data_IF_804176557643
#
_entry.id   IF_804176557643
#
_cell.length_a   1.000
_cell.length_b   1.000
_cell.length_c   1.000
_cell.angle_alpha   90.00
_cell.angle_beta   90.00
_cell.angle_gamma   90.00
#
_symmetry.space_group_name_H-M   'P 1'
#
loop_
_entity.id
_entity.type
_entity.pdbx_description
1 polymer ?
#
# COMPACT_ATOMS: atom_id res chain seq x y z
N UNK A 1 18.32 -36.22 6.13
CA UNK A 1 17.09 -35.69 5.90
C UNK A 1 17.70 -34.44 4.90
N UNK A 2 17.62 -34.15 3.75
CA UNK A 2 18.07 -33.04 3.02
C UNK A 2 16.79 -31.46 3.31
N UNK A 3 17.57 -30.83 4.48
CA UNK A 3 16.65 -29.68 4.89
C UNK A 3 16.43 -28.64 3.25
N UNK A 4 15.32 -28.45 3.36
CA UNK A 4 14.75 -27.28 1.93
C UNK A 4 15.40 -25.96 2.31
N UNK A 5 15.88 -25.03 0.89
CA UNK A 5 16.23 -24.02 1.73
C UNK A 5 15.60 -22.99 2.32
N UNK A 6 14.22 -22.86 2.07
CA UNK A 6 13.19 -22.15 3.35
C UNK A 6 13.27 -22.53 4.96
N UNK A 7 13.51 -23.59 5.24
CA UNK A 7 13.99 -23.82 6.45
C UNK A 7 14.69 -23.98 6.96
N UNK A 8 16.27 -24.01 6.17
CA UNK A 8 17.60 -23.70 6.21
C UNK A 8 17.44 -22.05 6.75
N UNK A 9 16.92 -21.23 5.91
CA UNK A 9 16.82 -19.79 5.88
C UNK A 9 16.12 -19.49 7.63
N UNK A 10 14.95 -20.42 7.51
CA UNK A 10 14.31 -19.97 9.49
C UNK A 10 15.07 -19.80 10.75
N UNK A 11 16.19 -21.57 10.05
CA UNK A 11 16.92 -21.86 11.05
C UNK A 11 18.30 -21.04 11.42
N UNK A 12 18.93 -20.42 10.29
CA UNK A 12 19.96 -19.33 10.12
C UNK A 12 19.23 -17.91 11.19
N UNK A 13 18.08 -17.60 10.64
CA UNK A 13 17.08 -16.09 10.85
C UNK A 13 17.37 -16.60 12.47
N UNK A 14 16.64 -17.53 13.06
CA UNK A 14 16.63 -18.09 14.75
C UNK A 14 17.80 -17.75 15.51
N UNK A 15 19.17 -18.38 14.61
CA UNK A 15 20.23 -19.00 15.32
C UNK A 15 20.79 -17.35 15.81
N UNK A 16 20.69 -16.36 14.39
CA UNK A 16 21.67 -15.23 14.71
C UNK A 16 20.64 -14.17 15.64
N UNK A 17 18.90 -14.45 15.43
CA UNK A 17 18.69 -13.47 16.56
C UNK A 17 18.71 -14.12 18.13
N UNK A 18 19.42 -15.30 18.59
CA UNK A 18 19.74 -15.62 19.84
C UNK A 18 21.28 -15.27 20.20
N UNK A 19 21.78 -15.23 19.31
CA UNK A 19 23.63 -15.28 19.51
C UNK A 19 23.71 -14.17 18.82
N UNK A 20 23.29 -13.16 17.94
CA UNK A 20 23.85 -11.44 17.21
C UNK A 20 24.92 -12.58 16.17
N UNK A 21 25.43 -13.00 16.24
CA UNK A 21 26.35 -13.51 14.91
C UNK A 21 26.88 -14.63 15.08
N UNK A 22 27.25 -15.57 13.97
CA UNK A 22 27.43 -16.84 13.60
C UNK A 22 28.72 -17.02 12.58
N UNK A 23 29.32 -18.00 12.49
CA UNK A 23 30.12 -18.30 11.51
C UNK A 23 29.90 -19.09 10.40
N UNK A 24 30.45 -18.95 9.45
CA UNK A 24 29.53 -20.00 8.68
C UNK A 24 30.19 -21.53 8.52
N UNK A 25 31.43 -21.78 9.43
CA UNK A 25 31.26 -23.77 9.61
C UNK A 25 30.42 -23.76 11.17
N UNK A 26 29.99 -22.96 12.15
CA UNK A 26 28.99 -23.36 13.07
C UNK A 26 27.70 -23.77 12.19
N UNK A 27 27.59 -22.95 11.45
CA UNK A 27 26.04 -22.58 10.57
C UNK A 27 26.49 -24.23 9.34
N UNK A 28 27.53 -24.80 8.92
CA UNK A 28 27.42 -25.51 8.47
C UNK A 28 27.38 -26.90 8.75
N UNK A 29 27.47 -26.78 10.23
CA UNK A 29 27.83 -27.93 11.16
C UNK A 29 26.17 -28.10 11.62
N UNK A 30 25.57 -26.72 12.00
CA UNK A 30 24.60 -27.07 12.79
C UNK A 30 23.25 -27.44 11.68
N UNK A 31 23.19 -27.46 10.53
CA UNK A 31 22.23 -27.18 8.73
C UNK A 31 22.68 -28.47 8.43
N UNK A 32 23.45 -29.25 8.63
CA UNK A 32 24.57 -30.10 8.07
C UNK A 32 24.53 -30.17 6.41
N UNK A 33 25.16 -29.31 5.80
CA UNK A 33 25.53 -28.40 4.25
C UNK A 33 26.47 -28.14 4.22
N UNK A 34 27.07 -28.09 2.73
CA UNK A 34 28.47 -27.54 2.61
C UNK A 34 28.17 -25.61 3.09
N UNK A 35 29.75 -25.29 3.65
CA UNK A 35 29.91 -24.14 3.88
C UNK A 35 29.31 -22.86 2.49
N UNK A 36 29.64 -23.33 1.35
CA UNK A 36 29.08 -23.33 -0.14
C UNK A 36 27.25 -22.78 0.01
N UNK A 37 27.04 -23.69 0.34
CA UNK A 37 25.38 -23.67 0.94
C UNK A 37 25.07 -22.07 1.63
N UNK A 38 25.87 -22.64 3.00
CA UNK A 38 25.40 -21.69 3.67
C UNK A 38 25.72 -20.27 3.62
N UNK A 39 26.76 -20.05 2.70
CA UNK A 39 27.32 -18.49 2.40
C UNK A 39 26.50 -18.06 1.00
N UNK A 40 26.01 -18.71 0.31
CA UNK A 40 24.69 -19.09 -0.71
C UNK A 40 23.21 -17.99 0.22
N UNK A 41 23.01 -18.92 1.01
CA UNK A 41 21.87 -18.33 1.72
C UNK A 41 22.09 -17.42 3.01
N UNK A 42 23.07 -16.85 3.35
CA UNK A 42 23.72 -15.59 4.03
C UNK A 42 23.51 -14.46 3.30
N UNK A 43 24.39 -14.77 2.10
CA UNK A 43 24.14 -13.83 0.75
C UNK A 43 22.68 -13.20 0.62
N UNK A 44 22.01 -14.08 0.40
CA UNK A 44 20.54 -14.10 0.41
C UNK A 44 19.63 -12.76 1.39
N UNK A 45 20.10 -13.66 2.38
CA UNK A 45 19.63 -12.78 3.71
C UNK A 45 20.86 -11.13 4.20
N UNK A 46 21.67 -11.14 3.39
CA UNK A 46 22.16 -9.56 3.29
C UNK A 46 21.80 -8.64 2.43
N UNK A 47 21.32 -9.27 1.34
CA UNK A 47 20.23 -8.41 -0.06
C UNK A 47 19.14 -8.36 0.92
N UNK A 48 18.09 -9.11 1.67
CA UNK A 48 17.06 -8.87 2.55
C UNK A 48 17.50 -7.67 3.61
N UNK A 49 18.45 -7.26 4.04
CA UNK A 49 19.11 -6.40 4.43
C UNK A 49 19.09 -6.87 6.47
N UNK A 50 18.85 -8.60 6.66
CA UNK A 50 18.78 -8.75 7.87
C UNK A 50 19.83 -9.24 8.58
N UNK A 51 21.16 -9.02 8.08
CA UNK A 51 22.39 -9.38 8.38
C UNK A 51 23.29 -8.73 7.67
N UNK A 52 24.48 -8.50 8.27
CA UNK A 52 25.68 -8.10 7.29
C UNK A 52 26.75 -9.26 7.61
N UNK A 53 27.41 -9.24 6.36
CA UNK A 53 28.83 -10.80 6.56
C UNK A 53 30.03 -10.10 6.61
N UNK A 54 30.28 -11.11 7.64
CA UNK A 54 32.17 -11.18 7.71
C UNK A 54 32.96 -11.87 7.24
N UNK A 55 34.32 -11.91 7.22
CA UNK A 55 35.17 -12.63 6.54
C UNK A 55 35.05 -13.94 6.68
N UNK A 56 34.70 -14.51 8.03
CA UNK A 56 34.46 -15.52 8.36
C UNK A 56 32.52 -15.84 8.74
N UNK A 57 31.87 -15.30 8.67
CA UNK A 57 30.61 -15.24 9.13
C UNK A 57 29.20 -14.07 8.95
N UNK A 58 28.28 -13.91 10.12
CA UNK A 58 27.20 -12.93 9.65
C UNK A 58 27.29 -12.52 11.10
N UNK A 59 26.76 -11.21 10.82
CA UNK A 59 26.11 -10.96 12.30
C UNK A 59 24.62 -10.31 11.81
N UNK A 60 23.74 -10.09 13.18
CA UNK A 60 22.62 -9.71 12.67
C UNK A 60 22.31 -8.05 12.67
N UNK A 61 21.63 -7.54 11.54
CA UNK A 61 21.76 -6.16 11.90
C UNK A 61 21.16 -6.00 12.80
N UNK A 62 21.30 -5.09 13.77
CA UNK A 62 20.18 -4.92 15.04
C UNK A 62 19.07 -3.95 14.56
N UNK A 63 17.98 -4.54 15.12
CA UNK A 63 16.35 -4.21 14.38
C UNK A 63 16.43 -2.73 14.37
N UNK A 64 16.87 -1.99 13.49
CA UNK A 64 16.72 -0.46 13.48
C UNK A 64 15.60 0.37 14.01
N UNK A 65 15.92 0.63 14.97
CA UNK A 65 14.74 1.16 15.99
C UNK A 65 14.75 2.71 15.31
N UNK A 66 15.31 3.11 14.42
CA UNK A 66 14.61 3.48 13.44
C UNK A 66 14.89 3.20 12.16
N UNK A 67 14.48 1.51 11.94
CA UNK A 67 13.98 1.37 10.79
C UNK A 67 12.45 1.99 10.09
N UNK A 68 13.39 3.31 9.20
CA UNK A 68 12.13 3.53 8.17
C UNK A 68 11.55 2.48 7.69
N UNK A 69 9.92 2.69 8.05
CA UNK A 69 9.23 2.06 7.41
C UNK A 69 9.69 1.77 5.80
N UNK A 70 9.97 0.54 4.98
CA UNK A 70 10.80 0.65 3.95
C UNK A 70 10.05 1.57 2.75
N UNK A 71 10.60 2.30 2.56
CA UNK A 71 9.70 3.27 1.38
C UNK A 71 9.39 2.64 0.56
N UNK A 72 7.91 3.22 0.40
CA UNK A 72 7.16 2.68 -0.82
C UNK A 72 8.17 2.24 -2.31
N UNK A 73 8.36 0.78 -2.47
CA UNK A 73 9.01 0.40 -3.30
C UNK A 73 8.57 1.05 -4.53
N UNK A 74 10.13 2.11 -5.20
CA UNK A 74 10.51 3.05 -6.17
C UNK A 74 9.76 1.87 -7.50
N UNK A 75 8.49 2.30 -7.31
CA UNK A 75 7.83 1.45 -9.12
C UNK A 75 8.56 2.18 -10.31
N UNK A 76 9.33 1.85 -10.49
CA UNK A 76 10.77 2.38 -11.78
C UNK A 76 9.42 2.68 -12.93
N UNK A 77 9.82 3.08 -13.72
CA UNK A 77 9.38 2.99 -15.13
C UNK A 77 7.64 3.59 -15.41
N UNK A 78 7.05 3.23 -16.31
CA UNK A 78 5.91 4.05 -17.00
C UNK A 78 4.82 3.84 -15.64
N UNK A 79 4.90 2.89 -14.94
CA UNK A 79 3.69 2.25 -13.86
C UNK A 79 3.70 3.00 -12.69
N UNK A 80 5.26 3.42 -12.30
CA UNK A 80 5.58 4.34 -10.95
C UNK A 80 5.09 5.54 -11.45
N UNK A 81 5.06 6.58 -12.77
CA UNK A 81 4.48 8.00 -12.95
C UNK A 81 3.12 7.78 -12.87
N UNK A 82 2.76 6.71 -13.66
CA UNK A 82 1.21 6.41 -13.53
C UNK A 82 0.46 6.61 -12.24
N UNK A 83 1.17 6.02 -11.38
CA UNK A 83 0.55 6.46 -9.70
C UNK A 83 1.10 7.40 -9.21
N UNK A 84 1.95 7.82 -9.67
CA UNK A 84 2.43 9.26 -8.71
C UNK A 84 1.70 10.27 -9.40
N UNK A 85 1.24 10.12 -10.27
CA UNK A 85 0.05 11.20 -11.09
C UNK A 85 -0.87 11.00 -10.65
N UNK A 86 -1.84 9.64 -10.16
CA UNK A 86 -2.83 9.83 -9.23
C UNK A 86 -2.95 10.45 -8.06
N UNK A 87 -1.36 10.23 -7.22
CA UNK A 87 -1.34 10.41 -5.72
C UNK A 87 -1.38 11.89 -6.15
N UNK A 88 -0.63 12.55 -6.79
CA UNK A 88 -0.73 14.26 -6.55
C UNK A 88 -2.18 14.81 -6.99
N UNK A 89 -3.33 13.83 -7.96
CA UNK A 89 -4.34 14.68 -7.96
C UNK A 89 -4.84 14.23 -7.18
N UNK A 90 -4.69 13.14 -6.03
CA UNK A 90 -5.44 13.08 -5.08
C UNK A 90 -4.96 13.98 -3.31
N UNK A 91 -4.25 14.44 -3.28
CA UNK A 91 -3.34 15.27 -2.31
C UNK A 91 -3.63 16.31 -2.66
N UNK A 92 -4.35 17.16 -3.53
CA UNK A 92 -4.92 17.92 -4.01
C UNK A 92 -6.37 18.48 -3.97
N UNK A 93 -6.96 17.42 -3.53
CA UNK A 93 -8.27 17.31 -3.04
C UNK A 93 -8.64 17.32 -1.83
N UNK A 94 -7.41 16.63 -0.88
CA UNK A 94 -7.20 16.91 0.86
C UNK A 94 -6.74 18.58 0.78
N UNK A 95 -7.67 19.20 1.72
CA UNK A 95 -7.19 20.08 2.26
C UNK A 95 -6.85 20.42 3.43
N UNK A 96 -6.09 21.50 4.44
CA UNK A 96 -5.46 21.27 5.96
C UNK A 96 -7.11 21.17 6.47
N UNK A 97 -6.43 20.54 7.92
CA UNK A 97 -7.64 20.17 8.80
C UNK A 97 -8.62 19.23 8.14
N UNK A 98 -8.64 18.28 7.09
CA UNK A 98 -9.65 17.36 6.41
C UNK A 98 -9.14 16.36 7.46
N UNK A 99 -10.59 15.29 7.32
CA UNK A 99 -10.39 14.18 8.32
C UNK A 99 -10.89 13.44 6.61
N UNK A 100 -10.02 12.39 6.58
CA UNK A 100 -10.07 11.41 5.00
C UNK A 100 -9.63 9.64 5.59
N UNK A 101 -10.63 8.85 5.21
CA UNK A 101 -9.73 7.86 5.22
C UNK A 101 -9.47 7.37 3.39
N UNK A 102 -8.12 6.48 4.30
CA UNK A 102 -7.14 6.28 3.04
C UNK A 102 -7.26 4.61 3.13
N UNK A 103 -8.17 3.62 2.12
CA UNK A 103 -8.24 2.53 2.33
C UNK A 103 -7.14 1.60 1.70
N UNK A 104 -6.15 0.61 2.35
CA UNK A 104 -4.80 0.01 1.16
C UNK A 104 -5.38 0.05 -0.48
N UNK A 105 -4.15 0.54 -0.37
CA UNK A 105 -3.75 0.48 -1.82
C UNK A 105 -1.97 1.20 -1.87
N UNK A 106 -1.59 0.96 -3.55
CA UNK A 106 -0.25 1.40 -3.70
C UNK A 106 -0.25 3.31 -3.71
N UNK A 107 -1.86 3.61 -4.58
CA UNK A 107 -1.65 5.28 -4.93
C UNK A 107 -2.09 5.49 -3.48
N UNK A 108 -2.91 5.17 -2.90
CA UNK A 108 -3.57 5.87 -1.15
C UNK A 108 -2.20 5.53 -0.51
N UNK A 109 -1.38 4.68 -0.52
CA UNK A 109 0.23 5.26 0.36
C UNK A 109 1.21 6.11 -0.11
N UNK A 110 0.91 6.70 -1.63
CA UNK A 110 1.85 7.68 -2.05
C UNK A 110 1.23 8.85 -2.05
N UNK A 111 -0.52 8.91 -2.08
CA UNK A 111 -0.95 10.03 -0.86
C UNK A 111 -0.78 10.29 0.63
N UNK A 112 -0.74 9.75 0.77
CA UNK A 112 -0.03 9.44 2.00
C UNK A 112 1.15 10.45 2.16
N UNK A 113 2.12 9.42 1.94
CA UNK A 113 3.42 10.17 1.54
C UNK A 113 3.44 11.48 1.50
N UNK A 114 2.64 12.05 0.40
CA UNK A 114 2.96 13.44 0.34
C UNK A 114 1.86 14.57 1.04
N UNK A 115 1.19 13.82 1.77
CA UNK A 115 0.30 14.77 3.34
C UNK A 115 1.51 15.68 4.00
N UNK A 116 2.58 15.10 4.33
CA UNK A 116 3.64 16.14 4.80
C UNK A 116 3.03 17.62 4.14
N UNK A 117 3.24 17.84 2.77
CA UNK A 117 3.01 18.69 2.03
C UNK A 117 1.71 19.99 2.40
N UNK A 118 0.35 19.11 4.06
CA UNK A 118 -0.68 19.66 3.84
C UNK A 118 -0.57 19.32 6.15
N UNK A 119 -1.61 20.38 6.86
CA UNK A 119 -1.20 20.55 7.70
C UNK A 119 -2.82 20.35 8.30
N UNK A 120 -2.59 19.22 9.47
CA UNK A 120 -4.13 18.89 10.56
C UNK A 120 -4.64 18.32 9.72
N UNK A 121 -4.47 17.54 9.11
CA UNK A 121 -4.61 16.22 8.47
C UNK A 121 -4.98 15.34 9.15
N UNK A 122 -6.39 14.78 9.30
CA UNK A 122 -6.83 12.92 9.81
C UNK A 122 -6.86 11.93 8.86
N UNK A 123 -5.64 11.42 9.19
CA UNK A 123 -5.98 10.25 8.38
C UNK A 123 -6.56 8.81 9.14
N UNK A 124 -7.47 8.34 8.36
CA UNK A 124 -7.97 6.96 8.94
C UNK A 124 -8.10 5.88 8.19
N UNK A 125 -7.01 4.84 8.53
CA UNK A 125 -6.67 3.71 7.49
C UNK A 125 -6.61 2.58 7.87
N UNK A 126 -7.31 1.46 7.28
CA UNK A 126 -6.28 -0.41 7.69
C UNK A 126 -5.37 -0.44 7.20
N UNK A 127 -4.33 0.39 6.39
CA UNK A 127 -3.35 -0.16 6.05
C UNK A 127 -1.98 0.54 6.94
N UNK A 128 -1.37 -0.69 7.45
CA UNK A 128 0.26 -0.13 8.24
C UNK A 128 0.90 0.51 8.10
N UNK A 129 1.23 0.18 6.51
CA UNK A 129 2.14 1.00 5.67
C UNK A 129 1.63 2.49 5.65
N UNK A 130 0.34 2.95 5.37
CA UNK A 130 -0.33 4.49 5.49
C UNK A 130 0.09 4.83 6.41
N UNK A 131 -0.40 4.24 7.66
CA UNK A 131 -0.43 4.34 8.88
C UNK A 131 0.80 5.30 9.22
N UNK A 132 1.90 4.54 9.02
CA UNK A 132 3.60 4.31 9.66
C UNK A 132 3.76 5.60 8.65
N UNK A 133 3.91 6.08 7.49
CA UNK A 133 4.40 7.06 6.56
C UNK A 133 3.34 8.65 7.51
N UNK A 134 2.05 8.71 7.54
CA UNK A 134 1.48 9.76 8.31
C UNK A 134 1.83 9.95 9.58
N UNK A 135 2.30 8.48 10.61
CA UNK A 135 3.01 9.17 11.83
C UNK A 135 3.91 9.65 12.09
N UNK A 136 4.59 9.95 10.90
CA UNK A 136 6.06 10.52 11.59
C UNK A 136 6.18 11.72 10.64
N UNK A 137 4.66 12.33 10.20
CA UNK A 137 4.40 13.91 9.91
C UNK A 137 3.71 14.40 10.96
N UNK A 138 4.64 15.73 11.53
CA UNK A 138 4.43 16.29 12.97
C UNK A 138 3.11 17.06 12.65
N UNK A 139 2.70 17.31 11.70
CA UNK A 139 1.77 18.16 11.76
C UNK A 139 0.24 17.09 11.18
N UNK A 140 0.15 16.38 10.92
CA UNK A 140 -0.49 15.09 10.78
C UNK A 140 -0.97 14.28 11.66
N UNK A 141 -2.20 13.52 11.93
CA UNK A 141 -2.84 12.76 12.60
C UNK A 141 -3.21 11.14 11.94
N UNK A 142 -2.69 10.27 12.50
CA UNK A 142 -3.36 8.70 11.97
C UNK A 142 -4.10 8.25 13.07
N UNK A 143 -5.45 7.40 12.54
CA UNK A 143 -6.24 6.53 12.96
C UNK A 143 -6.13 5.09 12.08
N UNK A 144 -5.50 4.22 13.09
CA UNK A 144 -4.76 2.89 12.19
C UNK A 144 -6.36 1.79 12.91
N UNK A 145 -7.00 1.75 12.13
CA UNK A 145 -8.23 0.61 11.89
C UNK A 145 -7.16 -0.91 12.40
N UNK A 146 -7.50 -1.44 13.69
CA UNK A 146 -7.47 -3.19 13.70
C UNK A 146 -7.74 -3.86 13.36
N UNK A 147 -7.71 -5.18 13.40
CA UNK A 147 -8.15 -6.53 12.93
C UNK A 147 -7.50 -7.63 12.41
N UNK A 148 -7.77 -8.07 11.34
CA UNK A 148 -7.02 -9.43 10.91
C UNK A 148 -6.27 -9.14 9.91
N UNK A 149 -4.87 -9.24 9.92
CA UNK A 149 -3.79 -8.98 8.86
C UNK A 149 -3.91 -9.67 7.77
N UNK A 150 -3.86 -9.16 6.72
CA UNK A 150 -3.32 -10.11 5.50
C UNK A 150 -2.20 -10.63 5.17
N UNK A 151 -2.08 -12.13 5.39
CA UNK A 151 -1.11 -13.02 5.05
C UNK A 151 -0.67 -12.36 4.26
N UNK A 152 0.87 -11.46 4.34
CA UNK A 152 2.12 -10.78 3.44
C UNK A 152 1.50 -9.54 3.24
N UNK A 153 0.47 -9.36 3.30
CA UNK A 153 -0.03 -7.73 3.10
C UNK A 153 0.35 -6.64 4.99
N UNK A 154 -0.09 -5.60 3.86
CA UNK A 154 0.32 -4.53 5.27
C UNK A 154 -1.17 -4.22 5.95
N UNK A 155 -2.16 -4.79 5.20
CA UNK A 155 -3.83 -4.31 5.78
C UNK A 155 -4.20 -4.85 6.48
N UNK A 156 -5.11 -4.95 7.21
CA UNK A 156 -6.31 -5.27 8.05
C UNK A 156 -7.86 -5.41 8.01
N UNK A 157 -8.20 -5.75 7.88
CA UNK A 157 -9.20 -6.93 7.55
C UNK A 157 -10.44 -7.34 8.30
N UNK A 158 -11.41 -7.38 7.93
CA UNK A 158 -12.79 -8.27 8.90
C UNK A 158 -13.78 -7.18 9.66
N UNK A 159 -14.56 -8.42 10.89
CA UNK A 159 -15.55 -7.46 11.43
C UNK A 159 -14.84 -6.62 12.36
N UNK A 160 -14.10 -6.31 12.88
CA UNK A 160 -13.27 -5.76 13.69
C UNK A 160 -13.14 -4.18 13.44
N UNK A 161 -12.41 -4.38 12.10
CA UNK A 161 -11.92 -3.32 11.24
C UNK A 161 -13.22 -2.31 10.76
N UNK A 162 -14.26 -3.32 10.50
CA UNK A 162 -15.30 -2.42 10.04
C UNK A 162 -16.20 -1.70 11.17
N UNK A 163 -16.43 -2.45 12.30
CA UNK A 163 -16.95 -2.08 13.76
C UNK A 163 -15.90 -0.68 14.05
N UNK A 164 -14.90 -1.15 14.07
CA UNK A 164 -13.90 0.45 14.48
C UNK A 164 -14.11 1.39 13.77
N UNK A 165 -14.16 1.40 12.17
CA UNK A 165 -14.64 2.28 11.23
C UNK A 165 -15.86 3.16 11.56
N UNK A 166 -17.03 2.77 11.89
CA UNK A 166 -17.53 2.71 12.05
C UNK A 166 -17.90 3.74 13.23
N UNK A 167 -16.99 4.13 13.93
CA UNK A 167 -17.40 5.39 15.02
C UNK A 167 -16.54 5.94 14.83
N UNK A 168 -15.92 6.69 12.92
CA UNK A 168 -15.99 7.93 12.42
C UNK A 168 -16.41 7.87 11.81
N UNK A 169 -16.64 9.63 11.37
CA UNK A 169 -16.99 10.51 9.70
C UNK A 169 -15.78 10.62 9.10
N UNK A 170 -15.97 10.68 8.02
CA UNK A 170 -14.81 11.59 7.25
C UNK A 170 -15.56 12.34 6.26
N UNK A 171 -14.85 13.48 5.85
CA UNK A 171 -14.88 14.28 4.64
C UNK A 171 -14.65 13.69 3.20
N UNK A 172 -13.69 12.81 3.37
CA UNK A 172 -13.34 11.99 1.91
C UNK A 172 -13.23 10.68 2.33
N UNK A 173 -13.52 9.83 1.42
CA UNK A 173 -12.88 8.56 1.26
C UNK A 173 -12.09 7.98 0.10
N UNK A 174 -11.15 7.62 0.15
CA UNK A 174 -10.50 7.30 -1.03
C UNK A 174 -10.35 5.43 -1.54
N UNK A 175 -10.83 5.00 -2.45
CA UNK A 175 -10.74 3.79 -2.85
C UNK A 175 -10.22 3.53 -3.97
N UNK A 176 -9.02 2.50 -3.37
CA UNK A 176 -8.31 2.29 -5.12
C UNK A 176 -8.99 0.90 -5.51
N UNK A 177 -9.31 0.68 -6.53
CA UNK A 177 -9.77 -0.34 -7.06
C UNK A 177 -9.11 -0.91 -8.09
N UNK A 178 -9.45 -2.07 -8.18
CA UNK A 178 -8.32 -2.91 -9.80
C UNK A 178 -9.09 -3.47 -10.55
N UNK A 179 -10.12 -2.49 -10.95
CA UNK A 179 -10.60 -2.55 -12.44
C UNK A 179 -12.21 -1.68 -12.14
N UNK A 180 -12.27 -1.53 -13.34
CA UNK A 180 -13.86 -0.60 -13.33
C UNK A 180 -14.30 -1.88 -14.83
N UNK A 181 -15.68 -2.26 -14.23
CA UNK A 181 -15.85 -2.70 -15.61
C UNK A 181 -16.45 -2.15 -17.28
N UNK A 182 -16.55 -2.87 -18.09
CA UNK A 182 -17.32 -2.29 -19.36
C UNK A 182 -18.79 -1.38 -19.08
N UNK A 183 -19.38 -2.40 -18.10
CA UNK A 183 -20.39 -1.79 -17.47
C UNK A 183 -20.45 -1.15 -16.66
N UNK A 184 -19.16 -0.09 -16.19
CA UNK A 184 -19.16 0.57 -14.87
C UNK A 184 -19.22 0.03 -13.50
N UNK A 185 -18.94 -1.27 -13.54
CA UNK A 185 -19.12 -1.84 -12.00
C UNK A 185 -17.95 -1.97 -11.42
N UNK A 186 -17.85 -1.48 -10.35
CA UNK A 186 -16.80 -1.56 -9.59
C UNK A 186 -15.78 -2.67 -9.09
N UNK A 187 -14.48 -3.14 -9.40
CA UNK A 187 -14.06 -4.51 -8.99
C UNK A 187 -12.60 -4.58 -8.41
N UNK A 188 -12.68 -5.87 -7.57
CA UNK A 188 -11.25 -6.01 -6.64
C UNK A 188 -10.96 -7.41 -6.30
N UNK A 189 -9.47 -7.79 -6.14
CA UNK A 189 -8.98 -8.73 -6.23
C UNK A 189 -9.48 -9.53 -5.00
N UNK A 190 -9.55 -9.01 -4.04
CA UNK A 190 -9.84 -9.64 -2.91
C UNK A 190 -11.34 -9.33 -2.07
N UNK A 191 -12.29 -10.17 -2.02
CA UNK A 191 -13.06 -9.94 -0.59
C UNK A 191 -13.60 -9.15 0.32
N UNK A 192 -12.78 -9.27 0.82
CA UNK A 192 -12.51 -8.68 2.29
C UNK A 192 -12.47 -7.27 2.55
N UNK A 193 -11.26 -6.76 0.50
CA UNK A 193 -11.75 -5.79 0.64
C UNK A 193 -12.94 -5.03 -0.23
N UNK A 194 -13.83 -5.58 -0.94
CA UNK A 194 -14.62 -5.51 -1.32
C UNK A 194 -15.81 -5.33 0.16
N UNK A 195 -15.74 -6.19 1.39
CA UNK A 195 -16.28 -6.00 2.15
C UNK A 195 -16.47 -4.88 3.32
N UNK A 196 -14.98 -4.53 3.51
CA UNK A 196 -14.61 -3.32 3.68
C UNK A 196 -14.89 -1.47 3.65
N UNK A 197 -14.84 -1.95 1.84
CA UNK A 197 -15.27 -0.58 1.02
C UNK A 197 -17.07 -0.83 1.27
N UNK A 198 -17.53 -1.47 1.01
CA UNK A 198 -19.24 -1.46 1.32
C UNK A 198 -19.75 -0.96 2.16
N UNK A 199 -19.15 -1.42 3.65
CA UNK A 199 -19.00 -1.23 4.58
C UNK A 199 -19.02 0.44 5.35
N UNK A 200 -17.91 1.05 4.82
CA UNK A 200 -17.26 1.90 4.85
C UNK A 200 -17.58 3.31 4.19
N UNK A 201 -18.30 2.83 3.12
CA UNK A 201 -18.85 4.33 1.99
C UNK A 201 -19.69 5.28 2.99
N UNK A 202 -20.58 4.63 3.57
CA UNK A 202 -21.49 5.97 4.21
C UNK A 202 -21.02 6.27 5.30
N UNK A 203 -19.32 6.25 5.45
CA UNK A 203 -19.09 6.94 6.76
C UNK A 203 -18.12 8.43 6.23
N UNK A 204 -18.04 8.47 4.65
CA UNK A 204 -17.87 9.51 3.82
C UNK A 204 -18.98 10.26 3.44
N UNK A 205 -18.80 12.09 3.74
CA UNK A 205 -19.29 12.49 3.40
C UNK A 205 -19.27 12.85 1.16
N UNK A 206 -17.87 12.27 1.22
CA UNK A 206 -17.92 12.19 -0.76
C UNK A 206 -16.49 10.93 -0.43
N UNK A 207 -17.16 10.07 -2.14
CA UNK A 207 -16.39 9.26 -2.04
C UNK A 207 -15.42 9.12 -3.39
N UNK A 208 -14.32 8.58 -3.38
CA UNK A 208 -13.32 9.22 -4.82
C UNK A 208 -12.85 7.88 -4.80
N UNK A 209 -13.20 7.24 -6.28
CA UNK A 209 -12.41 5.52 -6.55
C UNK A 209 -10.95 6.29 -7.07
N UNK A 210 -10.05 5.38 -7.01
CA UNK A 210 -8.88 5.56 -7.61
C UNK A 210 -8.41 4.79 -8.20
N UNK A 211 -8.32 4.93 -10.03
CA UNK A 211 -8.21 3.56 -10.73
C UNK A 211 -7.12 4.49 -11.80
N UNK A 212 -6.40 3.37 -12.28
CA UNK A 212 -5.60 4.02 -13.42
C UNK A 212 -6.26 3.77 -15.16
N UNK A 213 -6.06 4.17 -15.51
CA UNK A 213 -7.06 4.12 -16.90
C UNK A 213 -6.44 2.87 -17.83
N UNK A 214 -5.70 2.01 -17.25
CA UNK A 214 -5.31 0.74 -18.03
C UNK A 214 -6.15 0.00 -17.42
N UNK A 215 -6.89 -0.10 -16.58
CA UNK A 215 -7.79 -0.83 -15.66
C UNK A 215 -9.08 -0.25 -15.63
N UNK A 216 -9.15 0.41 -16.62
CA UNK A 216 -10.73 0.94 -16.89
C UNK A 216 -11.68 0.66 -17.96
N UNK A 217 -12.24 -0.72 -18.48
CA UNK A 217 -12.67 -1.52 -19.04
C UNK A 217 -12.24 -2.87 -19.35
N UNK A 218 -11.43 -3.12 -17.76
CA UNK A 218 -11.28 -4.56 -17.48
C UNK A 218 -11.86 -4.93 -16.03
N UNK A 219 -12.08 -5.85 -15.49
CA UNK A 219 -12.67 -6.49 -14.25
C UNK A 219 -11.13 -7.32 -13.49
N UNK A 220 -11.24 -7.31 -12.13
CA UNK A 220 -11.08 -7.65 -11.42
C UNK A 220 -11.73 -9.18 -10.81
N UNK A 221 -11.23 -10.01 -9.87
CA UNK A 221 -12.40 -10.90 -9.52
C UNK A 221 -13.75 -11.13 -8.82
N UNK A 222 -13.37 -9.62 -7.62
CA UNK A 222 -15.09 -9.44 -7.13
C UNK A 222 -15.27 -8.37 -7.54
N UNK A 223 -16.66 -8.33 -7.85
CA UNK A 223 -17.55 -6.95 -8.30
C UNK A 223 -18.35 -6.66 -6.75
N UNK A 224 -18.34 -5.46 -6.41
CA UNK A 224 -19.04 -5.05 -4.95
C UNK A 224 -20.22 -3.91 -5.19
N UNK A 225 -19.82 -3.41 -6.16
CA UNK A 225 -20.63 -2.01 -6.51
C UNK A 225 -20.85 -1.80 -7.92
N UNK A 226 -21.46 -1.08 -8.22
CA UNK A 226 -21.94 0.28 -9.49
C UNK A 226 -20.77 1.74 -9.22
N UNK A 227 -20.93 2.07 -10.33
CA UNK A 227 -20.25 3.01 -10.50
C UNK A 227 -20.37 4.29 -9.44
N UNK A 228 -22.27 4.24 -9.35
CA UNK A 228 -22.75 5.62 -8.09
C UNK A 228 -22.39 5.46 -7.34
N UNK A 229 -21.74 4.33 -6.37
CA UNK A 229 -21.05 4.25 -5.13
C UNK A 229 -20.44 5.61 -4.87
N UNK A 230 -19.65 6.38 -5.79
CA UNK A 230 -18.52 7.29 -5.60
C UNK A 230 -19.00 8.78 -6.20
N UNK A 231 -18.80 9.45 -5.92
CA UNK A 231 -18.99 10.62 -6.21
C UNK A 231 -17.62 11.80 -7.14
N UNK A 232 -16.69 10.95 -7.45
CA UNK A 232 -15.78 11.44 -8.10
C UNK A 232 -14.77 9.32 -8.63
N UNK A 233 -13.77 10.07 -9.64
CA UNK A 233 -13.13 8.86 -9.98
C UNK A 233 -11.56 9.69 -10.26
N UNK A 234 -10.49 9.89 -9.87
CA UNK A 234 -9.52 9.86 -10.02
C UNK A 234 -8.53 8.69 -11.28
N UNK A 235 -8.19 9.60 -12.28
CA UNK A 235 -7.55 8.25 -13.34
C UNK A 235 -6.47 9.19 -13.82
N UNK A 236 -6.09 8.90 -14.95
CA UNK A 236 -4.52 9.19 -15.65
C UNK A 236 -5.52 9.97 -16.74
N UNK A 237 -4.72 11.08 -17.56
CA UNK A 237 -4.90 11.75 -18.66
C UNK A 237 -5.43 10.44 -19.59
N UNK A 238 -4.57 9.66 -20.25
CA UNK A 238 -5.25 8.36 -20.92
C UNK A 238 -5.93 7.94 -21.50
N UNK A 239 -7.17 7.69 -20.50
CA UNK A 239 -8.46 7.34 -20.09
C UNK A 239 -8.96 8.06 -21.50
N UNK A 240 -10.00 6.67 -22.27
CA UNK A 240 -10.31 7.26 -23.50
C UNK A 240 -11.60 8.03 -23.40
N UNK A 241 -12.02 8.48 -24.13
CA UNK A 241 -13.37 9.90 -24.54
C UNK A 241 -14.40 9.24 -24.65
N UNK A 242 -14.61 7.85 -24.66
CA UNK A 242 -15.78 6.80 -24.60
C UNK A 242 -16.22 6.86 -22.97
N UNK A 243 -15.04 6.48 -22.11
CA UNK A 243 -15.08 6.35 -20.88
C UNK A 243 -15.87 7.27 -20.10
N UNK A 244 -14.97 8.43 -20.59
CA UNK A 244 -15.21 10.07 -19.98
C UNK A 244 -16.28 10.68 -20.03
N UNK A 245 -16.79 10.18 -21.37
CA UNK A 245 -18.57 10.52 -21.75
C UNK A 245 -19.22 9.48 -21.10
N UNK A 246 -19.35 8.60 -20.47
CA UNK A 246 -20.23 7.17 -19.90
C UNK A 246 -19.90 7.25 -18.36
N UNK A 247 -18.46 8.10 -17.69
CA UNK A 247 -18.57 8.35 -16.45
C UNK A 247 -19.23 9.66 -16.03
N UNK A 248 -19.05 10.75 -16.98
CA UNK A 248 -20.29 11.84 -16.84
C UNK A 248 -21.75 11.82 -17.64
N UNK A 249 -21.97 10.57 -17.72
CA UNK A 249 -23.79 10.60 -17.99
C UNK A 249 -23.82 9.95 -16.68
N UNK A 250 -23.26 9.26 -16.15
CA UNK A 250 -23.47 8.53 -14.55
C UNK A 250 -23.71 9.56 -13.53
N UNK A 251 -23.55 11.05 -13.79
CA UNK A 251 -22.99 12.47 -12.67
C UNK A 251 -21.72 11.98 -11.92
N UNK A 252 -20.82 11.31 -12.50
CA UNK A 252 -19.53 11.07 -12.00
C UNK A 252 -18.10 12.32 -12.28
N UNK A 253 -18.04 13.17 -11.24
CA UNK A 253 -16.83 13.97 -11.41
C UNK A 253 -15.47 13.16 -11.87
N UNK A 254 -14.55 13.63 -12.65
CA UNK A 254 -13.66 12.88 -13.23
C UNK A 254 -12.17 14.18 -12.97
N UNK A 255 -11.45 13.60 -12.07
CA UNK A 255 -10.44 14.11 -12.30
C UNK A 255 -9.02 13.88 -12.77
N UNK A 256 -8.49 14.33 -13.97
CA UNK A 256 -7.46 13.83 -14.20
C UNK A 256 -5.80 14.81 -14.33
N UNK A 257 -5.12 14.05 -14.63
CA UNK A 257 -3.80 15.23 -14.50
C UNK A 257 -4.00 16.23 -16.04
N UNK A 258 -4.23 17.30 -15.74
CA UNK A 258 -3.61 18.49 -15.67
C UNK A 258 -2.81 19.13 -16.46
N UNK A 259 -2.54 19.46 -17.63
CA UNK A 259 -0.66 19.55 -17.36
C UNK A 259 -0.58 20.91 -17.79
N UNK A 260 -0.58 21.66 -16.24
CA UNK A 260 -0.17 23.48 -15.99
C UNK A 260 0.93 23.38 -16.62
N UNK A 261 0.59 23.83 -17.78
CA UNK A 261 1.51 24.96 -18.68
C UNK A 261 1.59 26.01 -18.00
N UNK A 262 3.19 25.99 -17.27
CA UNK A 262 3.70 27.50 -16.55
C UNK A 262 4.19 28.22 -17.81
N UNK A 263 3.78 29.13 -18.56
CA UNK A 263 3.97 29.69 -19.50
C UNK A 263 5.11 30.73 -18.87
N UNK A 264 6.43 30.79 -19.02
CA UNK A 264 7.22 31.30 -18.62
C UNK A 264 6.74 33.25 -19.12
N UNK A 265 6.57 33.58 -18.27
CA UNK A 265 6.37 35.61 -18.80
C UNK A 265 7.79 36.06 -18.34
#
# INVERSE_FOLDING_TARGET
MRMFALERIRVIKKYLTEHEQAEVQALSSLLSVSEVTVRRDLMKLEHEGFLTRTHGGAMINPPDEQAEPAPIPPVDGETGRKLAELAAIGVRLIRDGDCVMLVDGEVNARIAERLEEKADVTVLTNDVRIASLVARQPRNRVVLLGGDMDPGGSAAYGSMTIENARRFHVEQLFIEVDGITPTLQLTVAEQKKADLVTAVVELAARSIIVCPADRVGHSAFYRFAGIRLADAVITNASLSDEYKSRLFAEDIALFTAIDVFEGKV
#
